data_IF_890047838260
#
_entry.id   IF_890047838260
#
_cell.length_a   1.000
_cell.length_b   1.000
_cell.length_c   1.000
_cell.angle_alpha   90.00
_cell.angle_beta   90.00
_cell.angle_gamma   90.00
#
_symmetry.space_group_name_H-M   'P 1'
#
loop_
_entity.id
_entity.type
_entity.pdbx_description
1 polymer ?
#
# COMPACT_ATOMS: atom_id res chain seq x y z
N UNK A 1 30.62 -10.60 57.31
CA UNK A 1 29.34 -10.13 57.28
C UNK A 1 29.65 -8.94 56.40
N UNK A 2 28.94 -9.00 55.06
CA UNK A 2 28.31 -8.14 54.02
C UNK A 2 27.30 -8.66 53.47
N UNK A 3 26.83 -8.11 52.96
CA UNK A 3 25.33 -8.18 52.50
C UNK A 3 25.28 -7.78 51.28
N UNK A 4 24.74 -8.66 50.04
CA UNK A 4 25.31 -8.27 48.58
C UNK A 4 23.83 -7.08 48.37
N UNK A 5 23.72 -5.84 47.92
CA UNK A 5 22.64 -5.49 47.69
C UNK A 5 21.79 -5.74 46.77
N UNK A 6 20.74 -6.38 46.49
CA UNK A 6 19.42 -5.99 45.88
C UNK A 6 19.47 -6.38 44.38
N UNK A 7 19.13 -7.80 43.98
CA UNK A 7 18.26 -8.16 42.54
C UNK A 7 17.43 -7.42 43.09
N UNK A 8 17.07 -6.20 41.88
CA UNK A 8 15.83 -5.41 41.50
C UNK A 8 15.36 -6.32 40.89
N UNK A 9 13.89 -7.06 41.11
CA UNK A 9 12.92 -7.44 40.77
C UNK A 9 12.75 -6.83 39.63
N UNK A 10 12.82 -6.83 38.76
CA UNK A 10 11.74 -5.69 37.56
C UNK A 10 10.46 -7.07 37.41
N UNK A 11 9.87 -6.62 38.07
CA UNK A 11 7.97 -6.69 38.25
C UNK A 11 7.70 -6.60 36.47
N UNK A 12 7.81 -7.97 35.76
CA UNK A 12 7.07 -7.98 34.57
C UNK A 12 5.86 -7.97 35.11
N UNK A 13 5.17 -6.91 34.80
CA UNK A 13 3.70 -6.69 34.39
C UNK A 13 3.44 -7.41 33.23
N UNK A 14 2.85 -8.73 33.44
CA UNK A 14 2.16 -9.52 32.64
C UNK A 14 0.43 -8.73 32.42
N UNK A 15 0.72 -7.73 31.19
CA UNK A 15 -0.22 -6.81 30.89
C UNK A 15 -0.99 -8.10 29.84
N UNK A 16 -1.66 -8.80 30.32
CA UNK A 16 -2.78 -9.81 29.78
C UNK A 16 -3.56 -8.74 28.68
N UNK A 17 -3.10 -8.84 27.46
CA UNK A 17 -4.18 -7.96 26.55
C UNK A 17 -5.61 -8.62 26.18
N UNK A 18 -6.07 -7.41 26.85
CA UNK A 18 -7.59 -8.15 26.49
C UNK A 18 -7.88 -7.71 25.10
N UNK A 19 -8.88 -8.56 25.49
CA UNK A 19 -10.63 -8.76 24.37
C UNK A 19 -10.83 -7.23 24.07
N UNK A 20 -10.60 -6.16 24.78
CA UNK A 20 -11.27 -4.77 24.70
C UNK A 20 -10.23 -3.89 24.15
N UNK A 21 -8.84 -4.44 23.56
CA UNK A 21 -7.94 -3.81 23.10
C UNK A 21 -8.59 -2.43 21.85
N UNK A 22 -8.56 -1.38 21.94
CA UNK A 22 -9.35 -1.00 21.20
C UNK A 22 -8.37 -1.49 19.72
N UNK A 23 -7.17 -1.54 19.79
CA UNK A 23 -6.22 -2.14 18.56
C UNK A 23 -6.75 -3.17 18.08
N UNK A 24 -7.10 -3.99 18.46
CA UNK A 24 -7.73 -5.51 18.27
C UNK A 24 -8.68 -5.67 17.58
N UNK A 25 -9.85 -4.23 18.27
CA UNK A 25 -11.04 -4.11 17.65
C UNK A 25 -11.10 -3.46 16.28
N UNK A 26 -10.56 -2.30 16.47
CA UNK A 26 -9.99 -1.52 15.34
C UNK A 26 -9.67 -2.40 14.05
N UNK A 27 -8.95 -3.82 14.37
CA UNK A 27 -8.17 -3.89 13.43
C UNK A 27 -9.36 -4.93 13.03
N UNK A 28 -10.08 -6.11 13.99
CA UNK A 28 -10.94 -6.62 13.45
C UNK A 28 -11.79 -5.78 12.65
N UNK A 29 -12.19 -4.96 13.07
CA UNK A 29 -13.33 -3.96 12.34
C UNK A 29 -12.88 -3.71 10.31
N UNK A 30 -11.31 -3.00 10.69
CA UNK A 30 -10.84 -3.11 9.36
C UNK A 30 -10.81 -4.56 8.67
N UNK A 31 -10.32 -5.60 9.19
CA UNK A 31 -10.50 -7.31 8.54
C UNK A 31 -11.66 -7.24 7.72
N UNK A 32 -12.40 -7.13 8.66
CA UNK A 32 -14.00 -7.40 8.43
C UNK A 32 -14.37 -6.04 7.07
N UNK A 33 -14.56 -5.26 7.34
CA UNK A 33 -14.48 -4.20 6.15
C UNK A 33 -13.80 -4.86 4.71
N UNK A 34 -12.71 -5.36 4.64
CA UNK A 34 -11.82 -5.86 3.66
C UNK A 34 -12.89 -6.94 2.92
N UNK A 35 -12.84 -7.79 3.87
CA UNK A 35 -13.58 -9.16 3.76
C UNK A 35 -15.15 -8.90 2.86
N UNK A 36 -15.49 -7.90 3.46
CA UNK A 36 -16.98 -7.34 2.89
C UNK A 36 -16.92 -6.61 1.40
N UNK A 37 -15.97 -6.25 1.39
CA UNK A 37 -15.32 -5.27 0.02
C UNK A 37 -15.04 -6.11 -1.03
N UNK A 38 -14.24 -7.31 -0.81
CA UNK A 38 -14.02 -8.73 -1.46
C UNK A 38 -15.23 -9.20 -1.93
N UNK A 39 -15.76 -9.43 -1.06
CA UNK A 39 -17.35 -10.36 -0.98
C UNK A 39 -18.31 -9.60 -1.95
N UNK A 40 -18.48 -8.42 -1.94
CA UNK A 40 -19.25 -7.60 -2.86
C UNK A 40 -18.65 -7.75 -4.35
N UNK A 41 -17.37 -7.45 -4.23
CA UNK A 41 -16.74 -7.26 -5.35
C UNK A 41 -16.73 -8.77 -5.89
N UNK A 42 -16.21 -10.08 -5.26
CA UNK A 42 -16.82 -11.70 -6.15
C UNK A 42 -18.01 -11.53 -6.46
N UNK A 43 -19.05 -10.81 -5.80
CA UNK A 43 -20.08 -11.26 -6.54
C UNK A 43 -20.73 -10.26 -8.04
N UNK A 44 -20.14 -9.11 -7.48
CA UNK A 44 -20.10 -8.03 -8.94
C UNK A 44 -19.61 -8.96 -10.15
N UNK A 45 -18.34 -9.48 -9.54
CA UNK A 45 -17.57 -10.58 -10.77
C UNK A 45 -18.47 -12.10 -11.16
N UNK A 46 -18.83 -12.69 -10.31
CA UNK A 46 -19.52 -13.67 -10.36
C UNK A 46 -20.95 -12.94 -10.76
N UNK A 47 -21.72 -12.04 -11.72
CA UNK A 47 -22.68 -11.41 -12.04
C UNK A 47 -23.47 -13.01 -12.16
N UNK A 48 -24.71 -13.12 -11.44
CA UNK A 48 -25.36 -14.26 -11.66
C UNK A 48 -26.39 -13.78 -12.59
N UNK A 49 -27.17 -14.71 -13.52
CA UNK A 49 -27.45 -14.60 -14.91
C UNK A 49 -29.26 -13.81 -14.51
N UNK A 50 -29.31 -13.52 -13.55
CA UNK A 50 -30.61 -12.77 -12.79
C UNK A 50 -30.35 -11.43 -12.16
N UNK A 51 -29.24 -10.87 -12.97
CA UNK A 51 -28.32 -9.47 -12.42
C UNK A 51 -28.23 -8.91 -13.61
N UNK A 52 -28.79 -9.53 -14.64
CA UNK A 52 -28.26 -9.14 -16.22
C UNK A 52 -28.04 -7.91 -17.01
N UNK A 53 -29.71 -7.56 -16.29
CA UNK A 53 -30.79 -6.47 -17.04
C UNK A 53 -30.47 -5.35 -16.51
N UNK A 54 -29.97 -5.18 -15.02
CA UNK A 54 -30.50 -4.03 -14.21
C UNK A 54 -28.82 -2.85 -14.17
N UNK A 55 -27.53 -3.84 -14.93
CA UNK A 55 -26.70 -2.63 -14.80
C UNK A 55 -26.24 -2.94 -16.07
N UNK A 56 -25.63 -1.80 -16.58
CA UNK A 56 -24.75 -1.64 -17.82
C UNK A 56 -23.90 -2.53 -17.59
N UNK A 57 -23.50 -3.06 -19.57
CA UNK A 57 -21.97 -3.69 -19.48
C UNK A 57 -20.96 -2.92 -19.75
N UNK A 58 -20.35 -2.43 -18.62
CA UNK A 58 -19.44 -2.11 -18.41
C UNK A 58 -18.16 -2.74 -18.77
N UNK A 59 -17.60 -2.98 -20.03
CA UNK A 59 -16.38 -3.04 -20.38
C UNK A 59 -15.99 -2.28 -19.52
N UNK A 60 -15.27 -2.24 -18.20
CA UNK A 60 -14.41 -1.28 -17.08
C UNK A 60 -13.52 -1.83 -17.44
N UNK A 61 -12.42 -0.77 -18.23
CA UNK A 61 -10.70 -0.37 -17.69
C UNK A 61 -10.46 -1.37 -16.72
N UNK A 62 -9.56 -1.78 -16.43
CA UNK A 62 -9.43 -2.54 -14.93
C UNK A 62 -9.42 -3.90 -14.87
N UNK A 63 -10.58 -4.42 -15.34
CA UNK A 63 -10.86 -5.76 -15.66
C UNK A 63 -10.06 -6.81 -14.48
N UNK A 64 -8.99 -6.92 -14.57
CA UNK A 64 -8.05 -7.49 -14.16
C UNK A 64 -7.56 -7.37 -12.86
N UNK A 65 -7.58 -5.75 -12.78
CA UNK A 65 -7.01 -5.37 -11.27
C UNK A 65 -8.29 -6.29 -9.97
N UNK A 66 -9.39 -6.44 -9.99
CA UNK A 66 -10.04 -7.22 -8.90
C UNK A 66 -9.46 -8.62 -8.40
N UNK A 67 -9.69 -9.48 -10.16
CA UNK A 67 -8.74 -10.28 -9.90
C UNK A 67 -7.46 -10.48 -9.05
N UNK A 68 -6.86 -9.50 -9.67
CA UNK A 68 -5.31 -9.45 -8.47
C UNK A 68 -5.70 -9.17 -7.20
N UNK A 69 -6.31 -8.32 -7.02
CA UNK A 69 -7.27 -7.97 -5.87
C UNK A 69 -7.27 -9.33 -5.03
N UNK A 70 -7.98 -9.91 -5.59
CA UNK A 70 -8.40 -11.45 -4.98
C UNK A 70 -6.89 -12.29 -4.46
N UNK A 71 -6.75 -13.05 -5.71
CA UNK A 71 -6.00 -13.65 -6.10
C UNK A 71 -4.87 -13.30 -5.20
N UNK A 72 -4.10 -11.68 -4.97
CA UNK A 72 -3.05 -11.49 -3.82
C UNK A 72 -3.76 -11.31 -2.78
N UNK A 73 -4.89 -10.63 -2.53
CA UNK A 73 -5.10 -9.94 -1.10
C UNK A 73 -6.19 -10.80 -0.14
N UNK A 74 -6.38 -11.85 -1.00
CA UNK A 74 -7.24 -13.47 0.02
C UNK A 74 -5.85 -13.93 0.77
N UNK A 75 -5.02 -14.65 0.41
CA UNK A 75 -3.89 -15.03 0.80
C UNK A 75 -3.68 -14.05 1.90
N UNK A 76 -3.04 -12.67 1.58
CA UNK A 76 -2.41 -11.81 2.61
C UNK A 76 -3.85 -11.53 3.97
N UNK A 77 -4.70 -11.39 3.72
CA UNK A 77 -6.29 -11.30 4.47
C UNK A 77 -5.97 -12.35 5.32
N UNK A 78 -5.91 -13.65 5.00
CA UNK A 78 -5.79 -14.84 5.76
C UNK A 78 -4.49 -15.07 6.61
N UNK A 79 -3.64 -14.76 6.02
CA UNK A 79 -2.59 -15.14 6.88
C UNK A 79 -2.77 -14.11 8.08
N UNK A 80 -3.39 -12.68 7.85
CA UNK A 80 -3.58 -11.55 8.98
C UNK A 80 -4.22 -12.13 9.96
N UNK A 81 -5.46 -12.27 9.33
CA UNK A 81 -6.29 -12.95 10.36
C UNK A 81 -5.93 -14.28 11.17
N UNK A 82 -5.21 -14.56 10.60
CA UNK A 82 -4.29 -15.71 11.20
C UNK A 82 -3.77 -15.57 12.49
N UNK A 83 -2.82 -14.53 12.11
CA UNK A 83 -1.55 -13.50 13.07
C UNK A 83 -2.66 -12.93 13.99
N UNK A 84 -3.57 -12.39 13.90
CA UNK A 84 -4.43 -11.86 14.87
C UNK A 84 -5.05 -12.39 15.45
N UNK A 85 -5.60 -13.87 15.39
CA UNK A 85 -5.66 -14.82 16.37
C UNK A 85 -4.94 -15.51 16.75
N UNK A 86 -3.96 -16.02 16.07
CA UNK A 86 -3.08 -16.68 17.04
C UNK A 86 -2.45 -15.91 17.98
N UNK A 87 -2.31 -14.46 17.97
CA UNK A 87 -0.94 -14.05 19.00
C UNK A 87 -1.80 -14.05 20.04
N UNK A 88 -3.08 -14.95 20.85
CA UNK A 88 -3.19 -15.72 22.35
C UNK A 88 -2.10 -16.68 22.41
N UNK A 89 -1.61 -17.72 21.14
CA UNK A 89 -0.58 -18.55 21.57
C UNK A 89 0.97 -17.76 22.00
N UNK A 90 1.58 -16.98 21.01
CA UNK A 90 2.45 -16.75 21.18
C UNK A 90 2.81 -15.53 22.09
N UNK A 91 1.93 -15.28 22.66
CA UNK A 91 2.02 -14.63 23.53
C UNK A 91 2.07 -14.93 25.13
N UNK A 92 1.43 -16.00 25.74
CA UNK A 92 1.92 -16.88 26.51
C UNK A 92 3.48 -17.70 26.10
N UNK A 93 3.98 -17.56 24.79
CA UNK A 93 5.19 -18.32 25.23
C UNK A 93 6.33 -17.06 25.51
N UNK A 94 6.02 -16.44 25.59
CA UNK A 94 6.87 -15.68 26.05
C UNK A 94 7.67 -14.20 24.84
N UNK A 95 6.93 -14.29 23.62
CA UNK A 95 7.12 -13.59 22.72
C UNK A 95 7.46 -11.85 22.72
N UNK A 96 8.15 -11.62 23.58
CA UNK A 96 8.85 -10.07 23.66
C UNK A 96 9.62 -9.99 22.25
N UNK A 97 7.83 -9.25 21.09
CA UNK A 97 8.27 -8.83 19.83
C UNK A 97 9.27 -7.71 19.98
N UNK A 98 10.93 -7.69 19.76
CA UNK A 98 11.78 -6.37 20.21
C UNK A 98 11.73 -6.18 18.93
N UNK A 99 10.31 -5.83 18.41
CA UNK A 99 9.83 -4.77 17.58
C UNK A 99 11.01 -3.37 18.32
N UNK A 100 12.24 -3.55 17.88
CA UNK A 100 12.63 -1.96 18.18
C UNK A 100 12.31 -0.95 17.67
N UNK A 101 10.55 -0.52 18.10
CA UNK A 101 10.39 0.42 18.14
C UNK A 101 10.69 0.98 19.47
N UNK A 102 12.00 1.18 19.60
CA UNK A 102 12.72 2.16 20.75
C UNK A 102 11.79 3.64 20.13
N UNK A 103 11.30 4.19 20.76
CA UNK A 103 10.62 5.37 20.44
C UNK A 103 12.08 6.20 20.60
N UNK A 104 12.31 7.09 19.60
CA UNK A 104 14.12 7.90 19.58
C UNK A 104 14.08 7.96 21.02
N UNK A 105 15.07 8.19 21.08
CA UNK A 105 15.97 9.28 22.16
C UNK A 105 15.76 10.89 21.44
N UNK A 106 15.36 10.63 20.29
CA UNK A 106 14.96 12.44 19.62
C UNK A 106 13.69 12.67 18.71
N UNK A 107 12.96 12.82 20.22
CA UNK A 107 11.50 13.47 19.17
C UNK A 107 11.39 14.17 18.29
N UNK A 108 12.27 15.14 18.48
CA UNK A 108 12.43 16.39 17.22
C UNK A 108 12.75 15.92 16.42
N UNK A 109 14.19 14.87 16.07
CA UNK A 109 13.91 14.33 14.51
C UNK A 109 13.04 13.20 14.52
N UNK A 110 12.13 12.23 15.14
CA UNK A 110 10.91 12.05 14.26
C UNK A 110 10.00 12.59 13.94
N UNK A 111 9.80 13.84 14.21
CA UNK A 111 8.94 14.65 13.77
C UNK A 111 9.64 15.39 12.44
N UNK A 112 10.37 15.29 12.15
CA UNK A 112 11.70 16.29 10.69
C UNK A 112 10.91 14.79 9.99
N UNK A 113 11.62 13.45 10.46
CA UNK A 113 11.60 12.18 9.39
C UNK A 113 10.01 12.29 8.95
N UNK A 114 8.67 12.48 9.84
CA UNK A 114 7.60 12.53 9.72
C UNK A 114 7.16 13.33 8.56
N UNK A 115 7.45 14.91 8.88
CA UNK A 115 7.11 15.38 7.71
C UNK A 115 8.03 15.39 6.66
N UNK A 116 9.05 15.03 6.29
CA UNK A 116 9.84 14.90 5.57
C UNK A 116 8.78 13.61 4.40
N UNK A 117 8.74 12.85 5.15
CA UNK A 117 7.29 11.47 4.24
C UNK A 117 6.28 12.06 3.60
N UNK A 118 5.94 12.79 4.82
CA UNK A 118 4.34 13.34 4.29
C UNK A 118 4.54 14.43 3.37
N UNK A 119 5.93 15.58 3.34
CA UNK A 119 5.86 16.08 2.00
C UNK A 119 6.21 15.68 0.88
N UNK A 120 6.67 14.29 0.92
CA UNK A 120 7.35 13.26 -0.22
C UNK A 120 6.24 12.80 -0.64
N UNK A 121 5.21 12.35 -0.08
CA UNK A 121 4.16 11.79 -0.54
C UNK A 121 3.28 13.18 -1.06
N UNK A 122 3.01 13.96 -0.35
CA UNK A 122 2.04 15.08 -0.76
C UNK A 122 2.58 15.45 -2.30
N UNK A 123 4.01 15.89 -2.22
CA UNK A 123 4.59 15.93 -3.48
C UNK A 123 4.65 14.88 -4.49
N UNK A 124 4.85 13.77 -4.39
CA UNK A 124 4.81 12.76 -5.28
C UNK A 124 2.99 12.84 -5.68
N UNK A 125 2.04 13.27 -4.92
CA UNK A 125 0.59 12.97 -5.37
C UNK A 125 0.25 14.11 -6.38
N UNK A 126 0.94 15.31 -5.99
CA UNK A 126 0.82 16.77 -7.15
C UNK A 126 1.42 16.39 -8.05
N UNK A 127 2.70 15.46 -8.29
CA UNK A 127 3.35 15.48 -9.44
C UNK A 127 2.39 14.38 -10.24
N UNK A 128 2.33 13.05 -9.74
CA UNK A 128 1.09 12.27 -10.55
C UNK A 128 -0.37 12.81 -11.15
N UNK A 129 -0.86 14.47 -10.43
CA UNK A 129 -1.88 14.89 -10.49
C UNK A 129 -1.54 16.16 -12.03
N UNK A 130 -0.38 16.39 -12.18
CA UNK A 130 -0.36 17.64 -12.67
C UNK A 130 0.40 16.76 -14.20
N UNK A 131 1.75 15.77 -14.11
CA UNK A 131 2.31 15.27 -15.09
C UNK A 131 1.45 13.83 -15.73
N UNK A 132 1.07 13.11 -15.27
CA UNK A 132 0.27 11.53 -14.96
C UNK A 132 1.17 10.90 -14.14
N UNK A 133 0.96 9.35 -14.31
CA UNK A 133 1.48 8.12 -13.72
C UNK A 133 2.77 7.84 -15.03
N UNK A 134 2.62 7.56 -15.67
CA UNK A 134 3.87 7.45 -16.93
C UNK A 134 5.36 8.12 -16.85
N UNK A 135 4.64 9.86 -16.21
CA UNK A 135 5.95 10.55 -16.61
C UNK A 135 6.11 10.66 -14.73
N UNK A 136 5.07 11.02 -14.28
CA UNK A 136 5.80 11.13 -12.49
C UNK A 136 5.84 10.57 -11.71
N UNK A 137 5.37 8.88 -11.77
CA UNK A 137 6.52 8.17 -10.90
C UNK A 137 7.46 7.54 -11.24
N UNK A 138 8.15 7.74 -12.79
CA UNK A 138 9.90 7.35 -13.04
C UNK A 138 10.38 8.19 -12.84
N UNK A 139 10.47 9.55 -12.62
CA UNK A 139 10.69 10.83 -12.45
C UNK A 139 11.36 10.86 -10.99
N UNK A 140 10.03 10.99 -10.29
CA UNK A 140 9.98 10.49 -8.80
C UNK A 140 10.99 9.81 -8.01
N UNK A 141 10.81 8.38 -8.87
CA UNK A 141 11.93 7.19 -8.36
C UNK A 141 13.18 8.02 -8.68
N UNK A 142 13.43 8.53 -9.93
CA UNK A 142 14.76 8.68 -10.61
C UNK A 142 15.44 10.08 -9.42
N UNK A 143 14.08 10.84 -9.51
CA UNK A 143 14.76 12.07 -7.91
C UNK A 143 15.03 11.39 -6.88
N UNK A 144 14.58 10.84 -6.23
CA UNK A 144 14.55 10.10 -5.08
C UNK A 144 16.27 9.40 -4.95
N UNK A 145 16.36 8.41 -6.09
CA UNK A 145 17.76 7.97 -6.53
C UNK A 145 18.67 8.69 -6.03
N UNK A 146 18.51 9.51 -7.49
CA UNK A 146 19.78 10.92 -7.01
C UNK A 146 19.85 11.76 -6.02
N UNK A 147 18.76 12.31 -5.35
CA UNK A 147 19.20 13.40 -4.55
C UNK A 147 18.91 12.62 -2.69
N UNK A 148 18.52 11.94 -2.63
CA UNK A 148 18.50 10.51 -1.38
C UNK A 148 19.42 10.07 -1.01
N UNK A 149 19.54 8.91 -2.17
CA UNK A 149 20.20 8.03 -1.95
C UNK A 149 21.66 8.33 -2.81
N UNK A 150 22.17 9.29 -3.73
CA UNK A 150 23.26 10.17 -4.11
C UNK A 150 23.49 8.74 -5.48
N UNK A 151 22.60 8.61 -5.94
CA UNK A 151 23.00 6.93 -7.00
C UNK A 151 23.51 7.98 -7.76
N UNK A 152 24.27 7.07 -8.93
CA UNK A 152 24.96 7.82 -10.18
C UNK A 152 24.00 8.00 -11.16
N UNK A 153 23.75 9.07 -12.08
CA UNK A 153 22.33 9.55 -13.29
C UNK A 153 22.12 7.88 -13.71
N UNK A 154 23.07 7.44 -14.32
CA UNK A 154 22.71 6.05 -15.26
C UNK A 154 22.60 5.20 -14.81
N UNK A 155 22.51 4.75 -13.69
CA UNK A 155 21.75 3.94 -12.61
C UNK A 155 19.69 4.15 -12.05
N UNK A 156 19.92 5.40 -12.13
CA UNK A 156 18.54 6.36 -11.63
C UNK A 156 17.56 6.02 -12.89
N UNK A 157 18.46 6.52 -14.45
CA UNK A 157 17.56 6.21 -15.69
C UNK A 157 17.24 5.08 -15.65
N UNK A 158 18.30 3.92 -15.62
CA UNK A 158 17.98 2.46 -15.36
C UNK A 158 16.97 2.23 -14.71
N UNK A 159 16.56 2.57 -14.05
CA UNK A 159 15.36 2.70 -12.34
C UNK A 159 14.52 3.06 -12.99
N UNK A 160 14.12 4.35 -13.64
CA UNK A 160 13.11 4.98 -14.17
C UNK A 160 12.65 4.51 -15.29
N UNK A 161 13.22 3.95 -16.45
CA UNK A 161 13.25 3.33 -17.54
C UNK A 161 12.67 2.12 -17.24
N UNK A 162 13.01 1.07 -16.40
CA UNK A 162 12.54 -0.22 -15.49
C UNK A 162 10.83 -0.10 -14.93
N UNK A 163 10.52 1.27 -14.25
CA UNK A 163 9.48 1.66 -14.21
C UNK A 163 8.42 1.76 -14.65
N UNK A 164 8.77 2.33 -15.94
CA UNK A 164 8.02 2.78 -16.67
C UNK A 164 7.52 1.53 -17.65
N UNK A 165 8.67 0.81 -18.47
CA UNK A 165 8.34 -0.42 -18.39
C UNK A 165 7.80 -1.52 -17.78
N UNK A 166 7.64 -1.53 -16.26
CA UNK A 166 6.77 -1.81 -15.12
C UNK A 166 4.94 -1.64 -15.63
N UNK A 167 5.42 -0.38 -15.96
CA UNK A 167 3.86 0.51 -15.69
C UNK A 167 3.23 -0.09 -17.12
N UNK A 168 3.84 -0.02 -17.98
CA UNK A 168 3.38 -0.49 -19.67
C UNK A 168 3.17 -1.72 -19.54
N UNK A 169 3.71 -2.95 -19.19
CA UNK A 169 4.06 -4.21 -19.12
C UNK A 169 2.66 -4.63 -18.86
N UNK A 170 2.76 -4.27 -17.19
CA UNK A 170 1.61 -5.19 -15.75
C UNK A 170 0.26 -4.24 -15.84
N UNK A 171 0.64 -2.94 -15.44
CA UNK A 171 -0.63 -2.11 -15.62
C UNK A 171 -1.58 -1.74 -16.60
N UNK A 172 -0.45 -1.45 -18.13
CA UNK A 172 -1.26 -0.87 -18.94
C UNK A 172 -1.97 -2.25 -19.53
N UNK A 173 -0.74 -3.14 -20.49
CA UNK A 173 -1.35 -4.14 -20.91
C UNK A 173 -2.02 -5.52 -20.34
N UNK A 174 -1.35 -5.83 -19.30
CA UNK A 174 -1.72 -7.08 -18.93
C UNK A 174 -2.96 -6.19 -17.27
N UNK A 175 -3.27 -5.09 -17.04
CA UNK A 175 -4.28 -5.16 -16.43
C UNK A 175 -5.27 -4.00 -17.03
N UNK A 176 -4.98 -3.45 -18.19
CA UNK A 176 -5.91 -2.55 -18.81
C UNK A 176 -6.37 -1.73 -17.89
N UNK A 177 -5.37 -0.85 -16.95
CA UNK A 177 -5.57 -0.04 -16.20
C UNK A 177 -6.10 1.75 -16.80
N UNK A 178 -7.53 2.32 -16.49
CA UNK A 178 -7.44 3.59 -17.61
C UNK A 178 -6.48 4.79 -16.30
N UNK A 179 -6.15 5.76 -16.96
CA UNK A 179 -5.46 6.56 -16.37
C UNK A 179 -5.70 7.99 -16.55
N UNK A 180 -6.52 8.47 -15.34
CA UNK A 180 -7.09 9.94 -16.09
C UNK A 180 -5.68 11.12 -16.59
N UNK A 181 -6.64 12.13 -17.12
CA UNK A 181 -5.44 12.33 -18.07
C UNK A 181 -5.06 13.96 -16.99
N UNK A 182 -3.51 13.48 -16.97
CA UNK A 182 -3.39 14.93 -15.98
C UNK A 182 -3.37 16.31 -16.45
N UNK A 183 -3.56 17.27 -15.34
CA UNK A 183 -3.97 18.91 -15.84
C UNK A 183 -3.05 19.55 -16.19
N UNK A 184 -1.53 19.09 -16.65
CA UNK A 184 -0.69 19.89 -17.53
C UNK A 184 -1.70 19.73 -18.64
N UNK A 185 -1.76 18.56 -19.59
CA UNK A 185 -1.66 17.90 -20.48
C UNK A 185 -3.17 18.18 -21.25
N UNK A 186 -4.00 18.79 -20.21
CA UNK A 186 -5.50 19.03 -20.34
C UNK A 186 -5.25 20.72 -20.38
N UNK A 187 -4.74 21.59 -19.47
CA UNK A 187 -4.26 22.46 -19.91
C UNK A 187 -3.58 23.04 -20.90
N UNK A 188 -2.88 22.41 -22.02
CA UNK A 188 -2.65 22.49 -23.15
C UNK A 188 -3.14 22.27 -24.12
N UNK A 189 -4.21 21.56 -23.78
CA UNK A 189 -5.10 21.16 -24.85
C UNK A 189 -4.33 19.73 -25.93
N UNK A 190 -3.50 19.13 -25.40
CA UNK A 190 -2.77 18.35 -26.07
C UNK A 190 -3.08 16.76 -25.04
N UNK A 191 -3.75 15.52 -26.23
CA UNK A 191 -4.23 14.63 -25.87
C UNK A 191 -2.94 13.47 -24.90
N UNK A 192 -3.10 13.16 -24.12
CA UNK A 192 -2.57 12.20 -23.16
C UNK A 192 -2.46 11.02 -23.87
N UNK A 193 -1.17 10.84 -24.37
CA UNK A 193 -0.80 9.66 -25.17
C UNK A 193 -1.21 8.64 -24.94
N UNK A 194 -0.79 8.02 -23.39
CA UNK A 194 -1.63 6.92 -22.37
C UNK A 194 -2.80 6.81 -22.16
N UNK A 195 -3.77 8.04 -22.38
CA UNK A 195 -5.43 7.69 -21.99
C UNK A 195 -5.89 6.57 -23.06
N UNK A 196 -5.33 6.84 -24.07
CA UNK A 196 -6.82 6.17 -24.84
C UNK A 196 -5.48 5.06 -25.89
N UNK A 197 -4.16 4.76 -25.28
CA UNK A 197 -3.10 4.19 -25.98
C UNK A 197 -3.12 2.53 -26.55
N UNK A 198 -4.04 1.77 -25.24
CA UNK A 198 -4.60 0.22 -25.91
C UNK A 198 -5.81 0.16 -25.60
N UNK A 199 -6.54 0.82 -26.09
CA UNK A 199 -8.00 0.75 -25.61
C UNK A 199 -9.10 1.18 -26.99
N UNK A 200 -7.65 0.60 -28.17
CA UNK A 200 -7.77 0.80 -29.95
C UNK A 200 -7.63 -0.41 -30.63
N UNK A 201 -6.70 -1.69 -29.31
CA UNK A 201 -6.20 -2.70 -29.91
C UNK A 201 -6.96 -4.17 -30.06
N UNK A 202 -7.89 -3.92 -29.39
CA UNK A 202 -9.31 -5.31 -28.79
C UNK A 202 -10.41 -4.65 -29.11
#
# INVERSE_FOLDING_TARGET
MAAEPGSTQQQETHRTVSWKSPEIIGELVLLGLMALLMFAFIISLYRPPFLEDSLPNIKTPGRWLPMVAIVVGTPLWFIRLYTVLSRRKAIEQGMIMDLGFRLGEDPAGEKRRAALYFGSLLALVIVLWVIGFHIGLPLWVMAYLLFWTRAKWYWALVAGLGFEAFIIGILDLTLDIFWFEPLFFRWIGVLYPFSDMFTRIF
#
